data_IF_483360243388
#
_entry.id   IF_483360243388
#
_cell.length_a   1.000
_cell.length_b   1.000
_cell.length_c   1.000
_cell.angle_alpha   90.00
_cell.angle_beta   90.00
_cell.angle_gamma   90.00
#
_symmetry.space_group_name_H-M   'P 1'
#
loop_
_entity.id
_entity.type
_entity.pdbx_description
1 polymer ?
#
# COMPACT_ATOMS: atom_id res chain seq x y z
N UNK A 1 10.38 1.33 22.53
CA UNK A 1 9.39 0.96 21.63
C UNK A 1 9.29 2.14 20.42
N UNK A 2 9.01 2.24 19.53
CA UNK A 2 9.21 3.22 18.43
C UNK A 2 8.44 4.36 18.46
N UNK A 3 8.80 5.66 18.88
CA UNK A 3 7.85 6.66 18.78
C UNK A 3 7.90 7.28 16.94
N UNK A 4 7.86 6.44 16.01
CA UNK A 4 8.38 6.84 15.13
C UNK A 4 6.89 7.15 14.10
N UNK A 5 6.60 8.19 13.35
CA UNK A 5 5.32 7.97 12.75
C UNK A 5 5.59 7.79 11.23
N UNK A 6 4.27 7.72 10.82
CA UNK A 6 4.81 7.55 8.93
C UNK A 6 5.42 8.20 8.25
N UNK A 7 5.09 9.87 8.56
CA UNK A 7 6.18 10.74 7.48
C UNK A 7 7.36 10.49 7.97
N UNK A 8 7.91 9.85 9.30
CA UNK A 8 9.11 9.33 9.47
C UNK A 8 9.81 8.38 8.62
N UNK A 9 9.25 7.76 8.18
CA UNK A 9 9.63 6.54 7.12
C UNK A 9 9.68 7.07 5.69
N UNK A 10 8.88 8.40 5.87
CA UNK A 10 9.56 9.06 4.07
C UNK A 10 7.93 8.75 3.40
N UNK A 11 6.73 8.80 4.20
CA UNK A 11 5.41 8.51 3.54
C UNK A 11 4.94 9.67 3.45
N UNK A 12 4.46 10.36 2.42
CA UNK A 12 3.86 11.90 2.06
C UNK A 12 2.69 12.52 2.75
N UNK A 13 2.83 13.70 2.80
CA UNK A 13 1.66 14.76 3.72
C UNK A 13 0.51 14.46 3.44
N UNK A 14 0.00 14.00 1.93
CA UNK A 14 -1.11 13.74 1.42
C UNK A 14 -1.56 12.13 2.16
N UNK A 15 -0.80 11.50 1.83
CA UNK A 15 -0.85 9.82 2.48
C UNK A 15 -0.88 9.69 4.02
N UNK A 16 0.16 10.52 4.55
CA UNK A 16 -0.49 10.32 5.72
C UNK A 16 -1.52 11.05 6.71
N UNK A 17 -2.21 12.40 5.56
CA UNK A 17 -3.55 12.48 6.24
C UNK A 17 -4.38 11.61 6.01
N UNK A 18 -4.54 10.77 4.86
CA UNK A 18 -5.48 9.97 4.71
C UNK A 18 -5.46 8.80 6.06
N UNK A 19 -4.16 7.99 6.53
CA UNK A 19 -3.86 7.26 7.29
C UNK A 19 -4.37 7.47 8.99
N UNK A 20 -3.66 8.99 8.97
CA UNK A 20 -4.53 10.03 10.04
C UNK A 20 -6.10 9.76 10.40
N UNK A 21 -6.85 9.76 9.12
CA UNK A 21 -8.08 10.15 9.17
C UNK A 21 -9.07 8.53 9.68
N UNK A 22 -8.19 7.61 9.30
CA UNK A 22 -8.81 6.21 9.37
C UNK A 22 -8.24 5.56 10.40
N UNK A 23 -7.74 6.87 11.55
CA UNK A 23 -7.17 6.17 12.79
C UNK A 23 -5.88 5.72 12.82
N UNK A 24 -4.96 5.17 11.67
CA UNK A 24 -3.38 5.04 11.83
C UNK A 24 -2.95 5.97 11.99
N UNK A 25 -2.78 6.10 13.36
CA UNK A 25 -1.48 7.08 14.10
C UNK A 25 -0.32 6.97 13.72
N UNK A 26 -0.16 5.16 13.94
CA UNK A 26 1.67 5.22 14.30
C UNK A 26 1.30 3.75 13.48
N UNK A 27 2.62 3.88 12.70
CA UNK A 27 3.27 2.26 11.77
C UNK A 27 3.76 1.42 12.70
N UNK A 28 2.92 0.32 12.64
CA UNK A 28 2.70 -1.18 12.86
C UNK A 28 4.08 -1.64 12.81
N UNK A 29 5.03 -2.62 13.45
CA UNK A 29 5.91 -3.16 13.07
C UNK A 29 6.43 -3.45 11.65
N UNK A 30 5.79 -4.19 10.98
CA UNK A 30 5.78 -4.47 10.22
C UNK A 30 6.26 -3.19 8.88
N UNK A 31 5.42 -2.34 9.09
CA UNK A 31 5.58 -1.26 8.32
C UNK A 31 6.70 -0.19 8.37
N UNK A 32 7.16 0.23 9.76
CA UNK A 32 8.01 0.45 10.38
C UNK A 32 9.90 0.20 9.31
N UNK A 33 9.62 -1.67 9.33
CA UNK A 33 10.79 -2.34 8.77
C UNK A 33 10.74 -2.27 7.17
N UNK A 34 9.44 -2.24 6.84
CA UNK A 34 9.16 -2.25 5.16
C UNK A 34 9.04 -1.00 4.27
N UNK A 35 9.01 -0.39 4.85
CA UNK A 35 8.56 1.04 3.89
C UNK A 35 9.52 1.97 3.60
N UNK A 36 10.43 2.02 4.51
CA UNK A 36 11.45 2.62 4.43
C UNK A 36 12.77 2.06 3.06
N UNK A 37 12.49 0.73 3.56
CA UNK A 37 13.30 0.10 2.55
C UNK A 37 12.47 0.34 1.08
N UNK A 38 11.68 0.06 1.04
CA UNK A 38 10.80 -0.26 -0.11
C UNK A 38 10.73 1.18 -0.72
N UNK A 39 11.15 2.65 0.02
CA UNK A 39 10.98 3.43 -0.86
C UNK A 39 11.73 3.98 -1.41
N UNK A 40 12.85 3.00 -1.36
CA UNK A 40 14.57 2.93 -1.43
C UNK A 40 14.45 2.12 -2.78
N UNK A 41 13.68 1.62 -3.13
CA UNK A 41 13.15 1.03 -4.43
C UNK A 41 13.89 -0.64 -4.25
N UNK A 42 14.52 -1.11 -3.02
CA UNK A 42 14.47 -2.61 -2.78
C UNK A 42 13.54 -3.62 -3.24
N UNK A 43 13.84 -4.75 -3.19
CA UNK A 43 13.12 -5.69 -3.78
C UNK A 43 12.83 -6.67 -2.72
N UNK A 44 11.83 -6.78 -1.50
CA UNK A 44 11.82 -7.03 -0.47
C UNK A 44 10.67 -8.08 -0.49
N UNK A 45 11.10 -9.64 0.45
CA UNK A 45 10.37 -10.45 0.33
C UNK A 45 10.18 -10.58 2.05
N UNK A 46 8.53 -10.13 2.71
CA UNK A 46 8.00 -10.27 3.59
C UNK A 46 7.44 -10.95 4.24
N UNK A 47 7.64 -11.55 5.37
CA UNK A 47 6.70 -12.42 6.24
C UNK A 47 6.15 -12.02 7.70
N UNK A 48 4.83 -11.85 7.79
CA UNK A 48 3.73 -11.03 9.05
C UNK A 48 3.00 -11.95 8.78
N UNK A 49 2.58 -11.64 9.85
CA UNK A 49 0.94 -12.80 10.56
C UNK A 49 -0.46 -11.66 10.01
N UNK A 50 -1.29 -12.37 9.89
CA UNK A 50 -3.03 -11.92 9.35
C UNK A 50 -3.00 -10.81 10.60
N UNK A 51 -3.27 -9.66 10.16
CA UNK A 51 -3.25 -8.65 10.72
C UNK A 51 -2.23 -7.70 11.53
N UNK A 52 -1.08 -7.54 11.10
CA UNK A 52 -0.02 -7.25 11.33
C UNK A 52 0.15 -5.77 10.56
N UNK A 53 -0.62 -5.53 9.56
CA UNK A 53 -0.58 -4.13 8.60
C UNK A 53 -0.24 -4.27 7.26
N UNK A 54 0.48 -5.97 7.14
CA UNK A 54 1.08 -6.18 5.61
C UNK A 54 0.79 -5.30 4.58
N UNK A 55 -0.92 -5.22 4.03
CA UNK A 55 -1.27 -4.59 3.18
C UNK A 55 -0.68 -3.02 3.07
N UNK A 56 -0.88 -2.23 4.50
CA UNK A 56 -0.32 -0.84 4.15
C UNK A 56 1.31 -1.16 4.22
N UNK A 57 1.89 -1.89 4.35
CA UNK A 57 3.54 -1.80 4.37
C UNK A 57 3.95 -1.95 2.78
N UNK A 58 3.36 -2.48 1.84
CA UNK A 58 3.76 -2.98 0.41
C UNK A 58 2.88 -1.66 0.01
N UNK A 59 1.72 -1.44 0.33
CA UNK A 59 0.83 -0.47 -0.54
C UNK A 59 1.11 1.28 -0.47
N UNK A 60 1.64 1.65 0.42
CA UNK A 60 2.16 2.76 0.81
C UNK A 60 3.77 3.45 -0.53
N UNK A 61 4.36 2.59 -0.13
CA UNK A 61 5.86 2.68 -1.06
C UNK A 61 5.25 2.22 -2.47
N UNK A 62 4.35 1.63 -3.01
CA UNK A 62 3.54 1.35 -3.75
C UNK A 62 2.87 2.90 -4.43
N UNK A 63 2.15 3.14 -3.98
CA UNK A 63 1.41 4.61 -3.99
C UNK A 63 2.23 5.79 -4.24
N UNK A 64 3.32 5.27 -3.42
CA UNK A 64 4.37 6.65 -3.35
C UNK A 64 5.42 6.43 -4.43
N UNK A 65 5.66 5.36 -5.09
CA UNK A 65 6.28 5.64 -6.22
C UNK A 65 5.85 5.95 -7.42
N UNK A 66 4.43 5.40 -7.79
CA UNK A 66 3.60 6.07 -8.53
C UNK A 66 3.23 7.33 -8.69
N UNK A 67 3.40 8.17 -7.72
CA UNK A 67 3.31 9.59 -7.10
C UNK A 67 4.52 10.14 -8.48
N UNK A 68 5.14 9.50 -8.95
CA UNK A 68 6.45 10.07 -10.56
C UNK A 68 5.71 9.58 -11.62
N UNK A 69 5.19 10.31 -12.67
CA UNK A 69 5.67 9.41 -14.07
C UNK A 69 5.50 8.48 -14.27
N UNK A 70 4.35 7.63 -14.74
CA UNK A 70 4.89 6.15 -15.10
C UNK A 70 3.86 5.78 -16.08
N UNK A 71 4.06 4.80 -16.84
CA UNK A 71 2.90 4.23 -17.60
C UNK A 71 2.08 3.59 -17.34
N UNK A 72 1.58 2.36 -18.13
CA UNK A 72 -0.08 2.03 -17.27
C UNK A 72 0.00 1.08 -17.67
N UNK A 73 -0.74 -0.02 -17.13
CA UNK A 73 -0.59 0.05 -15.44
C UNK A 73 1.20 0.31 -15.01
N UNK A 74 1.00 1.57 -13.80
CA UNK A 74 2.27 1.89 -13.14
C UNK A 74 2.59 0.51 -12.64
N UNK A 75 1.67 -0.35 -11.83
CA UNK A 75 1.83 -1.30 -10.70
C UNK A 75 0.41 -2.48 -10.58
N UNK A 76 0.78 -3.23 -10.56
CA UNK A 76 0.39 -4.54 -9.97
C UNK A 76 0.61 -5.90 -8.93
N UNK A 77 -0.92 -5.95 -8.78
CA UNK A 77 -0.86 -6.56 -7.28
C UNK A 77 -1.66 -7.93 -7.29
N UNK A 78 -0.74 -8.79 -7.01
CA UNK A 78 -1.22 -10.19 -7.46
C UNK A 78 -2.36 -10.66 -5.94
N UNK A 79 -3.44 -11.45 -6.00
CA UNK A 79 -3.88 -12.31 -4.64
C UNK A 79 -4.24 -13.52 -5.00
N UNK A 80 -4.08 -14.57 -4.22
CA UNK A 80 -4.98 -15.93 -4.97
C UNK A 80 -6.51 -16.42 -4.57
N UNK A 81 -6.99 -14.92 -4.03
CA UNK A 81 -8.71 -15.28 -4.13
C UNK A 81 -8.94 -13.66 -4.27
N UNK A 82 -10.22 -13.83 -5.25
CA UNK A 82 -11.15 -13.33 -5.60
C UNK A 82 -11.32 -12.23 -3.76
N UNK A 83 -11.53 -12.71 -2.90
CA UNK A 83 -12.13 -11.92 -2.13
C UNK A 83 -10.90 -11.23 -1.25
N UNK A 84 -9.20 -11.61 -1.04
CA UNK A 84 -8.26 -11.04 -0.97
C UNK A 84 -7.84 -9.61 -1.88
N UNK A 85 -8.24 -10.05 -2.97
CA UNK A 85 -8.11 -8.93 -4.30
C UNK A 85 -8.75 -7.50 -3.82
N UNK A 86 -9.88 -7.96 -3.23
CA UNK A 86 -11.36 -7.12 -3.32
C UNK A 86 -10.99 -6.15 -1.85
N UNK A 87 -10.11 -7.01 -0.96
CA UNK A 87 -9.74 -6.25 0.19
C UNK A 87 -8.51 -5.24 0.38
N UNK A 88 -7.60 -6.09 -1.04
CA UNK A 88 -6.78 -5.20 -1.08
C UNK A 88 -6.83 -4.00 -1.39
N UNK A 89 -7.74 -4.04 -2.33
CA UNK A 89 -7.89 -2.84 -3.64
C UNK A 89 -9.07 -1.95 -2.77
N UNK A 90 -9.69 -2.03 -1.62
CA UNK A 90 -10.65 -1.25 -0.69
C UNK A 90 -9.65 -0.75 0.24
N UNK A 91 -8.56 -0.89 0.35
CA UNK A 91 -7.30 -0.71 1.59
C UNK A 91 -6.41 0.72 0.79
N UNK A 92 -6.56 -0.06 -0.71
CA UNK A 92 -5.65 0.76 -1.48
C UNK A 92 -6.21 1.79 -2.06
N UNK A 93 -7.27 1.85 -2.23
CA UNK A 93 -8.18 3.20 -3.21
C UNK A 93 -8.51 4.35 -2.46
N UNK A 94 -8.41 4.49 -0.86
CA UNK A 94 -8.04 5.78 -0.11
C UNK A 94 -6.79 6.55 -0.54
N UNK A 95 -5.99 5.36 -0.35
CA UNK A 95 -4.45 6.03 -0.40
C UNK A 95 -3.92 6.32 -1.74
N UNK A 96 -4.16 5.62 -2.79
CA UNK A 96 -4.30 6.27 -4.06
C UNK A 96 -4.75 7.70 -4.27
N UNK A 97 -6.00 7.66 -3.99
CA UNK A 97 -6.77 8.54 -3.98
C UNK A 97 -6.14 9.99 -3.36
N UNK A 98 -5.42 9.80 -2.48
CA UNK A 98 -4.79 10.69 -1.89
C UNK A 98 -4.02 11.45 -2.84
N UNK A 99 -3.33 10.24 -3.99
CA UNK A 99 -2.41 11.18 -5.18
C UNK A 99 -2.85 11.36 -6.37
N UNK A 100 -4.22 11.18 -6.06
CA UNK A 100 -5.13 11.23 -7.03
C UNK A 100 -4.41 9.91 -8.34
N UNK A 101 -4.46 8.59 -8.08
CA UNK A 101 -4.32 7.51 -8.65
C UNK A 101 -5.26 6.57 -8.73
N UNK A 102 -5.48 5.87 -9.76
CA UNK A 102 -6.93 5.14 -10.07
C UNK A 102 -6.24 3.90 -9.77
N UNK A 103 -7.54 3.23 -8.77
CA UNK A 103 -7.19 1.24 -9.30
C UNK A 103 -8.54 0.83 -9.54
N UNK A 104 -8.22 -0.48 -10.01
CA UNK A 104 -8.77 -1.79 -10.56
C UNK A 104 -8.75 -2.81 -10.24
N UNK A 105 -9.99 -3.68 -9.99
CA UNK A 105 -9.48 -4.68 -9.59
C UNK A 105 -10.44 -5.86 -11.20
N UNK A 106 -9.34 -7.06 -11.29
CA UNK A 106 -9.69 -7.55 -12.53
C UNK A 106 -9.89 -9.25 -11.58
N UNK A 107 -11.04 -9.91 -11.94
CA UNK A 107 -10.76 -11.33 -11.80
C UNK A 107 -10.68 -12.37 -12.69
N UNK A 108 -10.14 -13.50 -12.96
CA UNK A 108 -9.79 -14.05 -14.09
C UNK A 108 -11.55 -14.92 -14.46
N UNK A 109 -12.42 -15.00 -13.28
CA UNK A 109 -13.69 -15.99 -13.25
C UNK A 109 -14.12 -14.97 -14.12
N UNK A 110 -14.07 -13.79 -14.39
CA UNK A 110 -14.67 -12.57 -15.35
C UNK A 110 -14.34 -12.76 -16.86
N UNK A 111 -13.50 -13.27 -17.07
CA UNK A 111 -13.05 -13.08 -18.15
C UNK A 111 -13.47 -14.28 -19.25
N UNK A 112 -13.91 -15.28 -18.56
CA UNK A 112 -14.79 -16.66 -18.92
C UNK A 112 -15.67 -16.49 -19.89
N UNK A 113 -16.21 -14.80 -19.76
CA UNK A 113 -17.61 -14.92 -20.03
C UNK A 113 -17.49 -14.32 -22.09
#
# INVERSE_FOLDING_TARGET
>A
MSDASFADLGVSEAVCAVLEGKGFTAPFPVQEMVIPEALEGRDLTVRAPTGSGKTLAFTIPTVEFLNEPHGYPGALVLAPTRELASQIASEVEPIAAALNLKTAVAYLSLIHI
#
